data_IF_784187905642
#
_entry.id   IF_784187905642
#
_cell.length_a   1.000
_cell.length_b   1.000
_cell.length_c   1.000
_cell.angle_alpha   90.00
_cell.angle_beta   90.00
_cell.angle_gamma   90.00
#
_symmetry.space_group_name_H-M   'P 1'
#
loop_
_entity.id
_entity.type
_entity.pdbx_description
1 polymer ?
#
# COMPACT_ATOMS: atom_id res chain seq x y z
N UNK A 1 -35.96 13.25 33.88
CA UNK A 1 -35.72 13.52 32.37
C UNK A 1 -36.76 12.38 31.96
N UNK A 2 -37.65 12.82 30.89
CA UNK A 2 -38.83 11.69 30.29
C UNK A 2 -38.64 10.87 28.78
N UNK A 3 -38.64 9.92 28.82
CA UNK A 3 -38.19 8.51 28.14
C UNK A 3 -38.68 9.25 26.88
N UNK A 4 -39.13 10.19 26.68
CA UNK A 4 -38.86 10.62 25.29
C UNK A 4 -37.42 11.27 24.56
N UNK A 5 -37.23 12.09 25.74
CA UNK A 5 -36.09 12.89 25.59
C UNK A 5 -34.50 11.70 25.62
N UNK A 6 -34.82 10.68 26.41
CA UNK A 6 -33.68 9.61 26.31
C UNK A 6 -34.21 9.13 25.27
N UNK A 7 -34.87 8.67 24.25
CA UNK A 7 -35.14 8.40 22.80
C UNK A 7 -34.16 9.14 22.11
N UNK A 8 -34.47 10.18 22.14
CA UNK A 8 -34.24 11.04 21.24
C UNK A 8 -32.19 11.57 21.53
N UNK A 9 -32.27 11.20 22.50
CA UNK A 9 -30.53 11.39 22.93
C UNK A 9 -29.80 10.06 22.07
N UNK A 10 -30.59 9.39 22.53
CA UNK A 10 -30.05 7.79 21.95
C UNK A 10 -29.93 8.02 20.21
N UNK A 11 -31.13 8.17 19.56
CA UNK A 11 -30.91 8.31 18.20
C UNK A 11 -29.96 8.87 17.34
N UNK A 12 -29.77 10.87 18.17
CA UNK A 12 -28.59 11.43 18.14
C UNK A 12 -27.27 10.40 17.95
N UNK A 13 -27.35 10.32 19.34
CA UNK A 13 -26.09 9.05 19.37
C UNK A 13 -25.38 8.59 18.03
N UNK A 14 -26.78 7.42 18.23
CA UNK A 14 -26.56 6.14 17.09
C UNK A 14 -26.10 6.84 15.63
N UNK A 15 -26.96 7.93 15.37
CA UNK A 15 -27.09 8.85 13.93
C UNK A 15 -25.20 8.86 14.10
N UNK A 16 -25.21 10.02 15.21
CA UNK A 16 -23.36 10.63 15.12
C UNK A 16 -22.44 9.13 14.95
N UNK A 17 -22.79 7.80 15.67
CA UNK A 17 -21.78 6.62 15.51
C UNK A 17 -22.09 6.16 13.78
N UNK A 18 -22.87 6.21 13.97
CA UNK A 18 -23.19 5.30 12.05
C UNK A 18 -22.75 6.42 11.29
N UNK A 19 -22.56 8.04 11.33
CA UNK A 19 -21.58 8.66 10.60
C UNK A 19 -20.70 8.72 10.61
N UNK A 20 -20.13 8.77 11.78
CA UNK A 20 -18.45 8.38 12.01
C UNK A 20 -17.66 7.43 11.10
N UNK A 21 -18.43 6.28 12.09
CA UNK A 21 -18.10 4.85 11.37
C UNK A 21 -18.13 4.94 9.72
N UNK A 22 -19.31 5.36 9.07
CA UNK A 22 -19.01 5.32 7.73
C UNK A 22 -18.17 6.37 7.26
N UNK A 23 -17.01 7.34 7.81
CA UNK A 23 -16.82 8.40 7.19
C UNK A 23 -15.54 8.08 7.45
N UNK A 24 -15.00 7.19 8.44
CA UNK A 24 -14.06 6.13 8.64
C UNK A 24 -13.34 5.46 7.46
N UNK A 25 -15.07 4.23 7.08
CA UNK A 25 -14.73 3.71 6.12
C UNK A 25 -14.07 4.10 5.25
N UNK A 26 -14.87 4.93 4.59
CA UNK A 26 -14.87 5.80 3.19
C UNK A 26 -13.36 6.21 3.34
N UNK A 27 -12.87 7.17 4.47
CA UNK A 27 -11.63 7.41 4.43
C UNK A 27 -10.41 6.38 4.25
N UNK A 28 -10.98 5.13 4.70
CA UNK A 28 -10.07 3.91 4.75
C UNK A 28 -9.92 4.07 3.33
N UNK A 29 -10.76 3.81 2.28
CA UNK A 29 -10.71 3.16 1.23
C UNK A 29 -10.38 4.19 0.35
N UNK A 30 -10.56 5.09 0.52
CA UNK A 30 -9.84 6.49 -0.48
C UNK A 30 -8.10 5.85 -0.47
N UNK A 31 -7.60 5.35 1.18
CA UNK A 31 -6.34 5.89 1.32
C UNK A 31 -6.00 4.85 0.59
N UNK A 32 -6.22 3.50 0.49
CA UNK A 32 -6.13 2.06 0.26
C UNK A 32 -6.00 2.54 -1.18
N UNK A 33 -7.11 3.25 -2.33
CA UNK A 33 -7.18 3.25 -3.21
C UNK A 33 -5.93 4.27 -3.96
N UNK A 34 -5.84 5.15 -2.99
CA UNK A 34 -4.72 6.24 -4.12
C UNK A 34 -2.85 5.27 -3.29
N UNK A 35 -2.75 4.61 -2.17
CA UNK A 35 -1.51 3.77 -2.20
C UNK A 35 -1.70 2.88 -3.17
N UNK A 36 -2.83 2.12 -3.80
CA UNK A 36 -2.61 1.01 -5.14
C UNK A 36 -2.53 1.79 -6.56
N UNK A 37 -3.08 2.89 -6.42
CA UNK A 37 -2.40 3.40 -7.77
C UNK A 37 -1.03 4.04 -7.93
N UNK A 38 -0.44 4.35 -6.77
CA UNK A 38 1.00 5.07 -6.13
C UNK A 38 2.06 3.04 -6.30
N UNK A 39 1.16 2.49 -5.72
CA UNK A 39 2.24 1.45 -6.28
C UNK A 39 2.11 0.38 -7.18
N UNK A 40 0.45 1.09 -8.56
CA UNK A 40 0.95 0.19 -9.72
C UNK A 40 1.93 1.36 -10.81
N UNK A 41 2.19 2.96 -10.27
CA UNK A 41 3.08 3.61 -10.94
C UNK A 41 4.29 3.00 -10.29
N UNK A 42 5.10 2.50 -9.07
CA UNK A 42 6.00 2.13 -9.05
C UNK A 42 6.62 0.89 -9.83
N UNK A 43 5.15 -0.20 -9.79
CA UNK A 43 5.32 -1.44 -10.62
C UNK A 43 5.35 -1.16 -11.71
N UNK A 44 5.45 -0.54 -12.81
CA UNK A 44 5.66 0.23 -13.81
C UNK A 44 6.86 0.74 -13.79
N UNK A 45 7.13 1.64 -13.54
CA UNK A 45 8.72 2.44 -13.42
C UNK A 45 9.56 1.06 -13.16
N UNK A 46 9.64 0.29 -12.14
CA UNK A 46 10.40 -0.52 -11.93
C UNK A 46 10.27 -2.06 -12.86
N UNK A 47 9.08 -1.82 -13.31
CA UNK A 47 9.04 -3.22 -14.70
C UNK A 47 8.71 -4.56 -13.19
N UNK A 48 8.35 -4.02 -12.33
CA UNK A 48 7.82 -5.44 -10.96
C UNK A 48 6.75 -5.94 -11.69
N UNK A 49 6.70 -7.11 -11.33
CA UNK A 49 5.30 -8.43 -11.40
C UNK A 49 3.86 -7.16 -10.53
N UNK A 50 3.07 -6.88 -11.42
CA UNK A 50 1.76 -6.12 -10.18
C UNK A 50 1.66 -6.60 -8.85
N UNK A 51 1.08 -5.96 -8.05
CA UNK A 51 0.47 -6.59 -6.92
C UNK A 51 -0.90 -7.45 -6.76
N UNK A 52 -1.02 -8.57 -6.31
CA UNK A 52 -2.01 -9.26 -6.56
C UNK A 52 -3.05 -8.55 -5.56
N UNK A 53 -4.42 -8.89 -6.22
CA UNK A 53 -5.70 -8.31 -5.30
C UNK A 53 -5.87 -7.86 -4.05
N UNK A 54 -5.37 -9.41 -3.39
CA UNK A 54 -5.73 -9.96 -2.35
C UNK A 54 -4.22 -9.15 -1.53
N UNK A 55 -3.38 -8.74 -2.39
CA UNK A 55 -2.67 -7.91 -1.06
C UNK A 55 -2.44 -6.37 -1.26
N UNK A 56 -2.57 -6.32 0.44
CA UNK A 56 -2.55 -5.06 0.69
C UNK A 56 -1.32 -4.30 0.68
N UNK A 57 -1.68 -3.03 0.02
CA UNK A 57 -0.23 -2.14 0.07
C UNK A 57 -0.27 -1.18 1.40
N UNK A 58 0.03 -1.38 2.42
CA UNK A 58 0.24 -0.74 3.79
C UNK A 58 1.15 0.67 3.50
N UNK A 59 1.80 1.12 2.58
CA UNK A 59 2.74 2.13 2.14
C UNK A 59 3.56 2.07 0.84
N UNK A 60 2.69 3.00 0.23
CA UNK A 60 3.74 3.14 -1.34
C UNK A 60 4.16 4.70 -1.59
N UNK A 61 5.08 5.17 -2.05
CA UNK A 61 5.13 6.85 -2.33
C UNK A 61 7.20 6.15 -2.92
N UNK A 62 6.81 7.46 -4.15
CA UNK A 62 8.13 7.82 -4.81
C UNK A 62 8.47 9.21 -4.64
N UNK A 63 9.72 9.66 -3.86
CA UNK A 63 10.16 10.60 -3.47
C UNK A 63 11.32 11.11 -4.43
N UNK A 64 11.36 12.43 -5.05
CA UNK A 64 12.43 12.74 -6.14
C UNK A 64 13.71 13.06 -5.37
N UNK A 65 14.74 11.89 -5.71
CA UNK A 65 16.08 11.90 -5.26
C UNK A 65 16.72 13.52 -5.32
N UNK A 66 17.96 13.34 -4.38
CA UNK A 66 18.63 14.82 -4.97
C UNK A 66 19.16 14.72 -6.05
N UNK A 67 19.55 13.71 -6.87
CA UNK A 67 19.29 14.00 -8.19
C UNK A 67 18.40 13.61 -9.60
N UNK A 68 17.68 14.98 -9.54
CA UNK A 68 16.61 14.87 -10.39
C UNK A 68 16.46 13.90 -11.65
N UNK A 69 17.76 13.24 -11.99
CA UNK A 69 17.53 12.14 -12.80
C UNK A 69 16.88 10.75 -12.25
N UNK A 70 17.25 10.55 -10.45
CA UNK A 70 16.19 9.87 -10.31
C UNK A 70 14.92 9.91 -8.90
N UNK A 71 14.77 9.12 -8.74
CA UNK A 71 13.46 8.74 -7.84
C UNK A 71 13.83 7.27 -7.30
N UNK A 72 13.25 7.67 -6.08
CA UNK A 72 13.29 6.81 -4.38
C UNK A 72 11.90 6.33 -4.94
N UNK A 73 11.97 5.18 -4.47
CA UNK A 73 10.67 4.17 -4.61
C UNK A 73 10.67 3.23 -2.99
N UNK A 74 9.54 3.63 -2.43
CA UNK A 74 9.15 2.62 -1.20
C UNK A 74 7.64 1.55 -1.25
N UNK A 75 7.23 0.76 -1.49
CA UNK A 75 6.56 -0.05 -1.46
C UNK A 75 6.40 -1.35 -0.25
N UNK A 76 5.36 -1.15 0.91
CA UNK A 76 5.62 -2.18 1.60
C UNK A 76 4.13 -2.85 1.22
N UNK A 77 4.10 -4.05 1.27
CA UNK A 77 3.25 -4.97 1.17
C UNK A 77 2.98 -5.67 2.14
N UNK A 78 1.44 -6.47 2.50
CA UNK A 78 1.31 -7.23 3.74
C UNK A 78 -0.27 -8.10 2.83
N UNK A 79 0.21 -8.93 3.34
CA UNK A 79 -1.34 -10.22 2.82
C UNK A 79 -0.97 -11.39 3.44
N UNK A 80 -2.17 -12.54 2.94
CA UNK A 80 -1.44 -13.99 3.04
C UNK A 80 -0.38 -14.35 2.93
N UNK A 81 0.25 -15.23 3.53
CA UNK A 81 1.74 -15.60 3.04
C UNK A 81 1.64 -16.13 1.51
N UNK A 82 0.65 -17.25 1.47
CA UNK A 82 0.89 -18.11 -0.02
C UNK A 82 1.03 -16.95 -1.12
N UNK A 83 -0.24 -16.40 -0.97
CA UNK A 83 0.09 -14.92 -2.17
C UNK A 83 1.41 -14.07 -1.93
N UNK A 84 1.96 -13.56 -1.17
CA UNK A 84 3.14 -12.62 -0.61
C UNK A 84 3.99 -13.87 -1.27
N UNK A 85 4.27 -15.12 -1.30
CA UNK A 85 5.47 -15.78 -1.70
C UNK A 85 5.17 -16.17 -3.20
N UNK A 86 4.07 -16.11 -3.56
CA UNK A 86 3.82 -16.70 -5.72
C UNK A 86 3.95 -15.21 -5.84
N UNK A 87 3.86 -14.06 -5.41
CA UNK A 87 4.62 -13.31 -5.85
C UNK A 87 6.08 -12.60 -6.08
N UNK A 88 6.59 -12.97 -4.62
CA UNK A 88 8.03 -12.90 -4.26
C UNK A 88 8.58 -14.03 -5.49
N UNK A 89 7.87 -15.19 -5.44
CA UNK A 89 8.79 -15.93 -6.86
C UNK A 89 9.10 -15.18 -8.24
N UNK A 90 7.98 -14.68 -8.27
CA UNK A 90 7.92 -13.54 -9.78
C UNK A 90 9.11 -12.35 -9.46
N UNK A 91 8.86 -11.74 -8.35
CA UNK A 91 10.20 -10.87 -7.90
C UNK A 91 11.91 -11.39 -7.88
N UNK A 92 11.75 -12.56 -7.57
CA UNK A 92 13.33 -13.38 -7.68
C UNK A 92 12.85 -13.57 -9.32
N UNK A 93 12.90 -13.54 -10.33
CA UNK A 93 12.46 -13.84 -11.77
C UNK A 93 12.87 -12.81 -12.11
N UNK A 94 12.36 -11.49 -11.65
CA UNK A 94 12.64 -10.43 -12.12
C UNK A 94 13.99 -9.86 -12.01
N UNK A 95 14.76 -10.21 -10.60
CA UNK A 95 15.71 -9.70 -10.36
C UNK A 95 16.96 -10.52 -11.24
N UNK A 96 16.71 -11.24 -11.37
CA UNK A 96 17.36 -12.35 -12.47
C UNK A 96 17.73 -11.44 -14.02
N UNK A 97 16.50 -11.07 -14.34
CA UNK A 97 16.44 -9.59 -15.34
C UNK A 97 15.93 -8.70 -15.10
N UNK A 98 16.45 -7.87 -14.07
CA UNK A 98 16.99 -6.81 -13.72
C UNK A 98 17.00 -5.74 -14.84
N UNK A 99 15.86 -4.62 -15.01
CA UNK A 99 16.38 -3.60 -15.86
C UNK A 99 17.63 -2.82 -15.44
N UNK A 100 18.48 -2.76 -15.96
CA UNK A 100 19.65 -1.50 -15.36
C UNK A 100 19.72 -0.21 -15.16
N UNK A 101 18.26 0.54 -15.46
CA UNK A 101 17.58 1.35 -14.56
C UNK A 101 17.28 1.50 -13.11
N UNK A 102 17.58 0.52 -13.01
CA UNK A 102 17.30 0.12 -11.21
C UNK A 102 18.52 0.21 -10.36
N UNK A 103 18.35 0.88 -9.44
CA UNK A 103 19.83 1.35 -9.04
C UNK A 103 19.35 0.80 -6.95
N UNK A 104 20.51 0.53 -6.44
CA UNK A 104 20.13 0.49 -4.71
C UNK A 104 19.01 0.17 -4.23
N UNK A 105 18.49 -1.12 -4.67
CA UNK A 105 17.60 -1.85 -4.59
C UNK A 105 17.43 -2.93 -3.15
N UNK A 106 16.34 -3.23 -2.45
CA UNK A 106 16.25 -3.68 -1.46
C UNK A 106 15.21 -4.26 -1.11
N UNK A 107 14.85 -5.72 -0.87
CA UNK A 107 13.59 -6.71 -1.01
C UNK A 107 14.50 -6.98 0.84
N UNK A 108 13.01 -6.89 2.10
CA UNK A 108 12.92 -7.14 3.03
C UNK A 108 11.99 -7.87 3.34
N UNK A 109 11.72 -9.41 3.65
CA UNK A 109 11.22 -9.84 4.30
C UNK A 109 10.64 -9.88 5.51
N UNK A 110 9.81 -9.90 6.54
CA UNK A 110 9.56 -9.75 7.71
C UNK A 110 9.11 -11.32 8.50
N UNK A 111 10.55 -11.67 8.99
CA UNK A 111 10.11 -13.20 9.35
C UNK A 111 9.41 -13.73 10.15
N UNK A 112 8.35 -12.30 11.02
CA UNK A 112 7.40 -12.66 11.50
C UNK A 112 5.95 -12.20 11.51
N UNK A 113 5.79 -11.89 10.43
CA UNK A 113 4.67 -11.10 9.75
C UNK A 113 4.34 -10.95 8.58
N UNK A 114 3.71 -11.30 8.02
CA UNK A 114 3.64 -11.46 6.06
C UNK A 114 3.48 -10.12 5.38
N UNK A 115 5.03 -9.67 5.71
CA UNK A 115 5.03 -8.37 4.99
C UNK A 115 6.41 -8.51 4.22
N UNK A 116 6.31 -7.48 3.37
CA UNK A 116 7.66 -7.11 2.39
C UNK A 116 7.62 -6.04 2.18
N UNK A 117 9.08 -5.15 2.35
CA UNK A 117 9.55 -4.52 1.90
C UNK A 117 9.96 -4.05 0.70
N UNK A 118 9.68 -3.05 -0.32
CA UNK A 118 10.61 -2.94 -1.31
C UNK A 118 11.40 -1.53 -1.48
N UNK A 119 12.30 -1.76 -1.76
CA UNK A 119 12.73 -0.16 -1.76
C UNK A 119 13.79 0.02 -3.23
N UNK A 120 13.80 0.91 -3.71
CA UNK A 120 14.53 1.17 -5.52
C UNK A 120 14.85 2.36 -5.12
N UNK A 121 16.37 2.45 -6.26
CA UNK A 121 16.22 3.99 -6.92
C UNK A 121 15.91 3.67 -8.25
N UNK A 122 15.15 4.79 -9.23
CA UNK A 122 15.57 4.29 -10.69
C UNK A 122 15.30 5.56 -11.08
N UNK A 123 16.29 5.28 -12.30
CA UNK A 123 16.21 6.29 -13.17
C UNK A 123 15.40 6.64 -13.97
N UNK A 124 15.27 7.68 -14.25
CA UNK A 124 14.12 8.38 -14.90
C UNK A 124 14.71 9.25 -16.41
N UNK A 125 14.96 8.72 -17.43
CA UNK A 125 14.98 9.42 -18.48
C UNK A 125 14.31 10.51 -19.25
#
# INVERSE_FOLDING_TARGET
>A
MSIRRLRQVLTYLTVILATVVAMLLFHRYQKQGSLRAIATQITTACKLPDVPKGIEVRHAHIDPSEDQQFIDVILTLSGPTGSLDEWLKQVDEWEKKRPGVIQNHRIREAEMSSRVDFTAEVFIE
#
